data_IF_963824595214
#
_entry.id   IF_963824595214
#
_cell.length_a   1.000
_cell.length_b   1.000
_cell.length_c   1.000
_cell.angle_alpha   90.00
_cell.angle_beta   90.00
_cell.angle_gamma   90.00
#
_symmetry.space_group_name_H-M   'P 1'
#
loop_
_entity.id
_entity.type
_entity.pdbx_description
1 polymer ?
#
# COMPACT_ATOMS: atom_id res chain seq x y z
N UNK A 1 -19.11 -36.71 12.89
CA UNK A 1 -18.67 -35.75 11.45
C UNK A 1 -18.73 -34.92 11.34
N UNK A 2 -17.35 -34.11 11.32
CA UNK A 2 -17.03 -32.68 11.17
C UNK A 2 -18.22 -32.16 10.11
N UNK A 3 -18.44 -30.98 10.94
CA UNK A 3 -20.12 -30.13 10.20
C UNK A 3 -19.19 -29.15 9.01
N UNK A 4 -17.95 -29.52 8.53
CA UNK A 4 -17.22 -28.25 7.95
C UNK A 4 -16.26 -28.97 6.89
N UNK A 5 -16.27 -28.81 5.43
CA UNK A 5 -15.92 -29.28 4.41
C UNK A 5 -14.52 -28.69 3.82
N UNK A 6 -13.52 -29.27 3.17
CA UNK A 6 -12.79 -29.15 2.58
C UNK A 6 -12.53 -27.42 1.71
N UNK A 7 -12.23 -26.60 1.61
CA UNK A 7 -12.50 -25.32 1.35
C UNK A 7 -12.95 -23.95 2.80
N UNK A 8 -13.43 -24.99 3.40
CA UNK A 8 -13.89 -23.52 4.54
C UNK A 8 -13.51 -22.94 5.15
N UNK A 9 -14.11 -21.78 5.34
CA UNK A 9 -12.75 -20.82 6.73
C UNK A 9 -14.17 -21.23 8.26
N UNK A 10 -12.65 -21.42 8.83
CA UNK A 10 -13.55 -21.25 10.24
C UNK A 10 -12.93 -20.22 11.05
N UNK A 11 -13.40 -19.96 12.41
CA UNK A 11 -12.97 -18.91 12.87
C UNK A 11 -12.97 -19.55 14.25
N UNK A 12 -12.16 -19.69 15.25
CA UNK A 12 -12.05 -19.98 16.57
C UNK A 12 -12.24 -19.35 17.82
N UNK A 13 -13.36 -18.35 18.06
CA UNK A 13 -13.39 -17.64 18.92
C UNK A 13 -13.30 -16.25 18.28
N UNK A 14 -13.36 -15.01 18.99
CA UNK A 14 -13.63 -13.20 18.30
C UNK A 14 -12.44 -12.82 18.01
N UNK A 15 -11.22 -13.32 18.40
CA UNK A 15 -10.00 -12.59 18.27
C UNK A 15 -8.68 -13.72 17.77
N UNK A 16 -8.75 -14.72 17.16
CA UNK A 16 -8.67 -15.63 17.18
C UNK A 16 -8.07 -15.44 14.94
N UNK A 17 -6.97 -16.11 14.76
CA UNK A 17 -7.23 -16.24 13.29
C UNK A 17 -8.05 -16.89 12.64
N UNK A 18 -8.44 -16.92 11.32
CA UNK A 18 -9.59 -17.19 10.51
C UNK A 18 -8.81 -18.08 9.85
N UNK A 19 -8.75 -19.75 9.59
CA UNK A 19 -8.02 -20.26 9.33
C UNK A 19 -8.98 -21.11 8.31
N UNK A 20 -8.52 -21.32 6.92
CA UNK A 20 -9.13 -22.28 5.98
C UNK A 20 -8.28 -23.87 6.41
N UNK A 21 -9.80 -24.94 6.16
CA UNK A 21 -9.80 -26.12 5.83
C UNK A 21 -9.16 -26.71 4.92
N UNK A 22 -7.69 -27.32 4.44
CA UNK A 22 -7.70 -27.52 3.08
C UNK A 22 -7.33 -28.88 2.74
N UNK A 23 -7.37 -29.43 3.68
CA UNK A 23 -7.49 -31.20 3.72
C UNK A 23 -8.00 -31.68 4.63
N UNK A 24 -8.86 -32.62 4.46
CA UNK A 24 -9.34 -33.87 5.84
C UNK A 24 -8.59 -35.20 5.36
N UNK A 25 -8.16 -35.81 6.42
CA UNK A 25 -7.65 -36.96 6.44
C UNK A 25 -8.39 -37.81 7.40
N UNK A 26 -9.65 -38.43 7.09
CA UNK A 26 -10.65 -39.29 7.89
C UNK A 26 -9.93 -40.46 8.64
N UNK A 27 -8.84 -41.21 7.72
CA UNK A 27 -7.32 -42.15 7.65
C UNK A 27 -6.95 -41.76 9.32
N UNK A 28 -6.76 -41.06 9.47
CA UNK A 28 -5.29 -40.02 10.39
C UNK A 28 -6.41 -39.89 11.38
N UNK A 29 -7.50 -38.96 11.20
CA UNK A 29 -8.02 -38.34 11.98
C UNK A 29 -7.99 -36.73 12.61
N UNK A 30 -7.47 -36.19 11.13
CA UNK A 30 -6.69 -35.45 11.32
C UNK A 30 -7.16 -33.76 10.08
N UNK A 31 -6.82 -32.86 10.20
CA UNK A 31 -7.02 -31.64 9.03
C UNK A 31 -5.85 -31.03 8.80
N UNK A 32 -5.57 -30.74 8.18
CA UNK A 32 -5.07 -29.48 7.44
C UNK A 32 -4.89 -27.89 7.31
N UNK A 33 -4.98 -26.68 8.12
CA UNK A 33 -5.72 -25.69 8.41
C UNK A 33 -4.33 -24.74 7.72
N UNK A 34 -5.10 -23.62 7.22
CA UNK A 34 -4.03 -22.23 7.11
C UNK A 34 -4.41 -20.92 7.49
N UNK A 35 -4.01 -20.41 8.08
CA UNK A 35 -3.92 -19.10 8.68
C UNK A 35 -4.79 -18.10 7.39
N UNK A 36 -5.83 -17.39 7.36
CA UNK A 36 -5.93 -16.76 5.94
C UNK A 36 -5.54 -15.36 5.75
N UNK A 37 -5.15 -14.56 7.15
CA UNK A 37 -4.70 -13.45 7.27
C UNK A 37 -3.43 -13.12 7.35
N UNK A 38 -2.66 -13.92 7.57
CA UNK A 38 -1.41 -14.52 7.91
C UNK A 38 -0.17 -13.84 6.38
N UNK A 39 0.52 -13.39 6.33
CA UNK A 39 1.18 -13.10 5.31
C UNK A 39 2.89 -13.68 5.40
N UNK A 40 2.71 -14.71 6.45
CA UNK A 40 4.12 -15.87 6.26
C UNK A 40 3.04 -17.18 6.81
N UNK A 41 1.83 -16.99 6.35
CA UNK A 41 1.18 -18.60 6.63
C UNK A 41 1.83 -19.92 6.47
N UNK A 42 1.90 -20.89 6.76
CA UNK A 42 2.22 -22.59 6.70
C UNK A 42 0.71 -22.89 7.02
N UNK A 43 0.58 -24.23 6.28
CA UNK A 43 0.04 -24.88 6.76
C UNK A 43 -0.01 -26.14 8.07
N UNK A 44 -0.98 -26.17 8.81
CA UNK A 44 -0.78 -26.87 10.14
C UNK A 44 -1.65 -27.43 10.41
N UNK A 45 -1.43 -28.94 11.58
CA UNK A 45 -2.48 -30.13 11.49
C UNK A 45 -2.76 -29.62 12.57
N UNK A 46 -4.13 -29.77 13.13
CA UNK A 46 -5.59 -30.18 14.02
C UNK A 46 -6.04 -31.70 13.08
N UNK A 47 -6.49 -31.71 15.17
CA UNK A 47 -6.76 -32.96 14.99
C UNK A 47 -8.48 -32.88 14.79
N UNK A 48 -9.19 -33.94 13.77
CA UNK A 48 -10.46 -33.69 13.84
C UNK A 48 -11.52 -33.58 14.70
N UNK A 49 -11.29 -34.43 15.73
CA UNK A 49 -12.08 -34.02 17.21
C UNK A 49 -11.90 -32.52 17.57
N UNK A 50 -10.57 -32.11 18.00
CA UNK A 50 -10.26 -30.89 18.57
C UNK A 50 -11.30 -29.77 17.95
N UNK A 51 -11.54 -29.78 15.88
CA UNK A 51 -12.33 -28.81 15.88
C UNK A 51 -13.44 -29.22 15.62
N UNK A 52 -13.69 -30.21 15.72
CA UNK A 52 -15.45 -31.03 15.90
C UNK A 52 -15.89 -29.89 17.38
N UNK A 53 -15.28 -30.41 18.08
CA UNK A 53 -15.42 -30.05 19.50
C UNK A 53 -15.76 -28.50 19.88
N UNK A 54 -14.76 -27.78 19.18
CA UNK A 54 -15.32 -26.23 19.15
C UNK A 54 -16.02 -25.59 18.62
N UNK A 55 -16.27 -26.71 16.88
CA UNK A 55 -17.56 -25.75 16.06
C UNK A 55 -18.82 -26.49 16.91
N UNK A 56 -19.09 -27.63 17.62
CA UNK A 56 -20.10 -27.83 18.25
C UNK A 56 -20.76 -27.18 19.93
N UNK A 57 -19.48 -27.21 20.28
CA UNK A 57 -19.76 -25.90 21.52
C UNK A 57 -20.24 -24.74 21.65
N UNK A 58 -20.14 -24.42 20.23
CA UNK A 58 -20.31 -22.79 19.91
C UNK A 58 -18.89 -21.85 20.17
N UNK A 59 -17.61 -22.42 20.66
CA UNK A 59 -16.62 -21.69 20.86
C UNK A 59 -15.88 -21.58 19.02
N UNK A 60 -16.25 -21.94 18.44
CA UNK A 60 -15.40 -21.49 17.07
C UNK A 60 -17.03 -21.71 16.19
N UNK A 61 -16.74 -21.12 15.01
CA UNK A 61 -17.29 -20.86 13.38
C UNK A 61 -17.27 -21.23 12.68
N UNK A 62 -17.62 -21.58 11.47
CA UNK A 62 -17.83 -21.77 9.94
C UNK A 62 -18.44 -20.10 9.57
N UNK A 63 -17.34 -19.56 8.70
CA UNK A 63 -18.08 -18.11 8.15
C UNK A 63 -17.89 -18.48 6.96
N UNK A 64 -18.46 -17.13 6.50
CA UNK A 64 -17.82 -16.64 4.83
C UNK A 64 -16.54 -16.55 4.17
N UNK A 65 -17.01 -16.91 3.13
CA UNK A 65 -14.87 -16.64 2.74
C UNK A 65 -14.81 -15.56 2.61
N UNK A 66 -13.93 -14.55 3.29
CA UNK A 66 -13.77 -13.07 2.66
C UNK A 66 -12.82 -13.13 1.46
N UNK A 67 -12.23 -14.64 0.57
CA UNK A 67 -11.39 -13.82 -0.47
C UNK A 67 -12.55 -14.70 -1.26
N UNK A 68 -13.42 -14.60 -0.97
CA UNK A 68 -14.26 -15.61 -2.61
C UNK A 68 -14.70 -13.91 -3.35
N UNK A 69 -14.29 -14.40 -4.43
CA UNK A 69 -14.07 -13.60 -5.75
C UNK A 69 -15.86 -13.84 -6.28
N UNK A 70 -16.85 -13.37 -6.67
CA UNK A 70 -17.85 -13.24 -7.67
C UNK A 70 -16.98 -13.20 -9.15
N UNK A 71 -16.45 -14.08 -9.48
CA UNK A 71 -15.92 -13.61 -11.10
C UNK A 71 -17.44 -13.69 -12.24
N UNK A 72 -18.29 -13.35 -12.50
CA UNK A 72 -19.53 -13.97 -13.31
C UNK A 72 -18.97 -14.20 -14.43
N UNK A 73 -17.88 -13.91 -14.96
CA UNK A 73 -17.48 -13.75 -16.58
C UNK A 73 -16.20 -13.38 -16.67
N UNK A 74 -15.82 -14.87 -17.00
CA UNK A 74 -13.94 -14.79 -17.50
C UNK A 74 -13.55 -13.85 -18.59
N UNK A 75 -14.72 -13.37 -19.26
CA UNK A 75 -14.60 -12.56 -20.33
C UNK A 75 -14.21 -11.19 -19.87
N UNK A 76 -15.14 -11.15 -18.93
CA UNK A 76 -14.66 -9.50 -18.37
C UNK A 76 -13.31 -9.75 -17.76
N UNK A 77 -12.49 -10.40 -17.60
CA UNK A 77 -11.31 -10.39 -16.89
C UNK A 77 -10.14 -9.91 -17.92
N UNK A 78 -9.48 -8.38 -17.58
CA UNK A 78 -8.13 -7.38 -18.29
C UNK A 78 -7.66 -9.30 -18.78
N UNK A 79 -6.91 -9.11 -20.24
CA UNK A 79 -6.04 -10.08 -20.62
C UNK A 79 -4.81 -10.05 -20.06
N UNK A 80 -3.68 -9.34 -19.30
CA UNK A 80 -2.97 -8.91 -18.42
C UNK A 80 -3.23 -9.67 -17.33
N UNK A 81 -3.90 -9.85 -16.52
CA UNK A 81 -4.43 -10.24 -15.54
C UNK A 81 -5.05 -11.99 -15.45
N UNK A 82 -5.46 -12.34 -16.90
CA UNK A 82 -5.40 -13.78 -17.14
C UNK A 82 -4.12 -13.99 -17.36
N UNK A 83 -3.34 -14.16 -17.85
CA UNK A 83 -1.71 -13.97 -18.05
C UNK A 83 -1.06 -14.23 -17.15
N UNK A 84 -1.15 -13.52 -15.99
CA UNK A 84 -0.37 -13.32 -14.66
C UNK A 84 -1.00 -14.49 -13.66
N UNK A 85 -2.13 -14.83 -14.19
CA UNK A 85 -2.76 -16.05 -13.44
C UNK A 85 -2.17 -17.08 -13.53
N UNK A 86 -2.33 -17.65 -14.93
CA UNK A 86 -2.36 -18.16 -15.54
C UNK A 86 -0.63 -18.92 -15.60
N UNK A 87 0.37 -17.98 -15.75
CA UNK A 87 1.71 -18.14 -15.92
C UNK A 87 2.12 -18.82 -14.40
N UNK A 88 0.97 -18.21 -13.51
CA UNK A 88 1.08 -18.68 -11.72
C UNK A 88 0.54 -19.75 -11.60
N UNK A 89 -0.07 -19.91 -12.03
CA UNK A 89 -0.96 -21.53 -12.27
C UNK A 89 0.16 -22.53 -12.54
N UNK A 90 0.47 -22.49 -13.57
CA UNK A 90 1.95 -23.21 -14.41
C UNK A 90 2.97 -23.23 -13.38
N UNK A 91 3.36 -22.18 -13.05
CA UNK A 91 4.54 -22.57 -11.63
C UNK A 91 3.90 -23.62 -10.31
N UNK A 92 2.57 -23.38 -9.68
CA UNK A 92 2.19 -24.09 -8.77
C UNK A 92 1.54 -25.32 -8.78
N UNK A 93 0.97 -25.57 -9.70
CA UNK A 93 0.17 -26.85 -10.38
C UNK A 93 0.91 -28.05 -9.80
N UNK A 94 1.95 -28.31 -10.10
CA UNK A 94 3.26 -29.56 -8.96
C UNK A 94 2.86 -29.57 -7.68
N UNK A 95 3.16 -28.43 -7.01
CA UNK A 95 2.49 -28.30 -5.76
C UNK A 95 1.17 -28.38 -5.09
N UNK A 96 0.26 -28.43 -6.32
CA UNK A 96 -0.87 -28.50 -5.88
C UNK A 96 -1.36 -30.22 -6.09
N UNK A 97 -0.95 -30.75 -7.19
CA UNK A 97 -1.10 -32.05 -7.28
C UNK A 97 -0.30 -32.94 -6.53
N UNK A 98 0.70 -32.61 -6.22
CA UNK A 98 1.55 -33.00 -4.67
C UNK A 98 0.82 -33.04 -3.33
N UNK A 99 -0.33 -32.67 -3.56
CA UNK A 99 -1.10 -32.62 -2.09
C UNK A 99 -1.20 -34.13 -1.88
N UNK A 100 -2.02 -34.47 -0.48
CA UNK A 100 -1.84 -33.70 1.10
C UNK A 100 -0.21 -33.62 1.23
N UNK A 101 0.75 -34.23 0.32
CA UNK A 101 2.51 -34.60 1.22
C UNK A 101 2.59 -32.71 1.05
N UNK A 102 2.38 -31.91 0.28
CA UNK A 102 2.54 -30.48 0.02
C UNK A 102 2.44 -30.14 1.12
N UNK A 103 1.57 -30.13 1.81
CA UNK A 103 1.29 -29.33 3.17
C UNK A 103 2.44 -29.65 3.99
N UNK A 104 3.39 -30.60 4.12
CA UNK A 104 4.42 -30.39 4.66
C UNK A 104 5.87 -30.02 4.64
N UNK A 105 6.21 -29.39 5.19
CA UNK A 105 7.27 -28.48 5.14
C UNK A 105 8.66 -29.15 4.02
N UNK A 106 8.91 -30.38 4.30
CA UNK A 106 9.84 -31.61 3.94
C UNK A 106 9.96 -31.46 2.43
N UNK A 107 8.33 -32.10 2.45
CA UNK A 107 8.09 -32.64 1.01
C UNK A 107 7.57 -30.81 -0.32
N UNK A 108 7.16 -30.15 0.26
CA UNK A 108 6.99 -28.54 -0.42
C UNK A 108 8.32 -27.98 -0.77
N UNK A 109 9.33 -28.18 0.34
CA UNK A 109 10.56 -27.40 0.36
C UNK A 109 10.99 -28.25 -0.54
N UNK A 110 11.19 -29.59 -0.92
CA UNK A 110 12.04 -30.13 -2.13
C UNK A 110 11.08 -29.67 -3.43
N UNK A 111 10.01 -30.06 -3.54
CA UNK A 111 9.62 -29.60 -4.80
C UNK A 111 9.62 -27.68 -5.28
N UNK A 112 9.77 -27.31 -4.28
CA UNK A 112 10.08 -25.63 -4.41
C UNK A 112 11.43 -25.58 -5.31
N UNK A 113 12.24 -26.69 -4.79
CA UNK A 113 13.81 -26.04 -4.83
C UNK A 113 13.64 -26.59 -6.52
N UNK A 114 12.94 -28.11 -6.68
CA UNK A 114 12.99 -28.74 -8.27
C UNK A 114 12.48 -27.35 -9.20
N UNK A 115 11.30 -26.96 -9.05
CA UNK A 115 10.86 -25.86 -9.53
C UNK A 115 11.91 -24.66 -9.75
N UNK A 116 12.53 -23.87 -8.88
CA UNK A 116 13.39 -23.28 -9.05
C UNK A 116 14.86 -23.39 -9.75
N UNK A 117 15.26 -24.79 -10.14
CA UNK A 117 15.99 -24.70 -10.68
C UNK A 117 15.58 -24.74 -12.44
N UNK A 118 13.98 -25.69 -13.02
CA UNK A 118 14.01 -25.63 -14.01
C UNK A 118 13.05 -24.21 -14.70
N UNK A 119 12.99 -23.61 -13.21
CA UNK A 119 11.80 -22.20 -13.99
C UNK A 119 13.03 -21.09 -13.25
N UNK A 120 13.63 -19.94 -13.87
CA UNK A 120 14.01 -19.38 -13.47
C UNK A 120 13.34 -17.76 -12.51
N UNK A 121 12.78 -18.44 -11.27
CA UNK A 121 11.85 -18.05 -10.20
C UNK A 121 12.34 -18.30 -8.86
N UNK A 122 12.19 -17.03 -7.95
CA UNK A 122 13.20 -17.22 -6.59
C UNK A 122 11.95 -18.08 -5.90
N UNK A 123 12.33 -18.89 -4.97
CA UNK A 123 11.45 -19.49 -3.97
C UNK A 123 10.81 -18.46 -3.48
N UNK A 124 10.63 -17.10 -2.81
CA UNK A 124 9.85 -16.29 -2.34
C UNK A 124 8.69 -16.36 -2.97
N UNK A 125 8.71 -15.82 -4.24
CA UNK A 125 7.51 -15.99 -5.32
C UNK A 125 7.02 -16.98 -4.77
N UNK A 126 7.42 -18.50 -5.31
CA UNK A 126 6.52 -20.13 -4.90
C UNK A 126 5.66 -20.27 -3.90
N UNK A 127 6.21 -19.20 -2.76
CA UNK A 127 5.74 -20.00 -1.27
C UNK A 127 4.78 -18.73 -1.26
N UNK A 128 5.22 -17.52 -1.58
CA UNK A 128 4.27 -16.47 -1.89
C UNK A 128 2.99 -17.19 -3.17
N UNK A 129 2.71 -17.49 -4.35
CA UNK A 129 1.91 -18.23 -5.17
C UNK A 129 1.26 -19.03 -4.54
N UNK A 130 1.76 -20.19 -3.82
CA UNK A 130 1.28 -21.16 -2.87
C UNK A 130 0.39 -21.01 -2.00
N UNK A 131 1.00 -19.83 -1.24
CA UNK A 131 0.12 -19.82 -0.03
C UNK A 131 -1.32 -19.12 -0.60
N UNK A 132 -0.87 -17.96 -1.17
CA UNK A 132 -1.86 -17.30 -2.04
C UNK A 132 -3.21 -18.32 -2.73
N UNK A 133 -2.59 -19.72 -2.88
CA UNK A 133 -3.72 -20.45 -3.60
C UNK A 133 -4.38 -20.97 -2.48
N UNK A 134 -3.59 -21.27 -1.02
CA UNK A 134 -4.44 -21.72 -0.36
C UNK A 134 -5.05 -21.00 0.68
N UNK A 135 -4.99 -19.69 0.79
CA UNK A 135 -5.79 -18.92 1.85
C UNK A 135 -7.04 -18.56 0.50
N UNK A 136 -7.06 -18.17 -0.45
CA UNK A 136 -8.02 -17.72 -1.22
C UNK A 136 -9.36 -18.78 -2.30
N UNK A 137 -9.28 -19.64 -1.24
CA UNK A 137 -10.29 -20.86 -1.96
C UNK A 137 -9.56 -21.81 -2.73
N UNK A 138 -8.28 -21.84 -2.77
CA UNK A 138 -7.79 -23.27 -4.06
C UNK A 138 -8.27 -23.33 -5.65
N UNK A 139 -8.81 -22.16 -6.34
CA UNK A 139 -8.59 -22.17 -7.53
C UNK A 139 -7.85 -21.49 -7.90
N UNK A 140 -7.67 -22.16 -9.47
CA UNK A 140 -6.56 -21.02 -10.21
C UNK A 140 -7.42 -19.38 -9.78
N UNK A 141 -8.36 -19.33 -9.61
CA UNK A 141 -8.54 -17.87 -10.12
C UNK A 141 -8.15 -16.79 -8.68
N UNK A 142 -7.53 -17.54 -7.38
CA UNK A 142 -7.00 -16.87 -6.12
C UNK A 142 -6.24 -16.75 -6.50
N UNK A 143 -5.27 -16.59 -7.60
CA UNK A 143 -3.90 -16.35 -8.19
C UNK A 143 -3.93 -14.96 -8.93
N UNK A 144 -5.12 -14.34 -9.29
CA UNK A 144 -5.65 -13.10 -9.95
C UNK A 144 -4.79 -12.07 -9.03
N UNK A 145 -4.15 -11.01 -9.72
CA UNK A 145 -3.78 -10.18 -8.90
C UNK A 145 -4.76 -9.52 -8.25
N UNK A 146 -4.46 -8.54 -7.32
CA UNK A 146 -4.82 -7.45 -6.26
C UNK A 146 -5.18 -6.11 -6.92
N UNK A 147 -4.97 -5.41 -8.05
CA UNK A 147 -4.57 -4.42 -9.00
C UNK A 147 -6.08 -3.46 -8.70
N UNK A 148 -7.16 -3.70 -8.10
CA UNK A 148 -8.08 -3.07 -8.07
C UNK A 148 -7.88 -2.31 -6.67
N UNK A 149 -7.10 -2.78 -5.79
CA UNK A 149 -6.36 -1.96 -4.25
C UNK A 149 -5.00 -1.33 -4.64
N UNK A 150 -4.59 -1.24 -6.01
CA UNK A 150 -3.06 -0.75 -6.83
C UNK A 150 -3.92 0.50 -7.09
N UNK A 151 -2.95 1.90 -7.45
CA UNK A 151 -2.96 3.14 -8.27
C UNK A 151 -3.76 3.83 -7.77
N UNK A 152 -3.10 4.51 -6.14
CA UNK A 152 -3.42 6.08 -5.58
C UNK A 152 -2.91 6.58 -6.58
N UNK A 153 -2.35 6.63 -7.67
CA UNK A 153 -1.80 8.17 -8.46
C UNK A 153 -2.93 9.04 -8.17
N UNK A 154 -2.17 10.27 -7.42
CA UNK A 154 -2.85 10.99 -7.64
C UNK A 154 -3.51 11.44 -6.17
N UNK A 155 -4.42 10.35 -5.18
CA UNK A 155 -4.72 10.45 -4.29
C UNK A 155 -3.71 10.71 -3.02
N UNK A 156 -4.02 11.57 -2.00
CA UNK A 156 -3.18 12.28 -1.39
C UNK A 156 -3.11 11.25 -0.24
N UNK A 157 -1.82 10.52 0.57
CA UNK A 157 -2.28 9.61 1.17
C UNK A 157 -1.97 10.70 2.80
N UNK A 158 -2.50 10.17 3.79
CA UNK A 158 -2.77 10.12 5.03
C UNK A 158 -0.97 10.09 5.77
N UNK A 159 -0.66 10.99 6.41
CA UNK A 159 0.58 10.77 6.79
C UNK A 159 0.54 10.53 8.73
N UNK A 160 1.20 9.71 8.75
CA UNK A 160 1.50 9.21 10.04
C UNK A 160 2.50 10.08 10.89
N UNK A 161 2.51 9.92 12.27
CA UNK A 161 3.37 10.51 13.06
C UNK A 161 4.95 10.26 12.66
N UNK A 162 5.66 9.26 12.12
CA UNK A 162 7.14 9.69 11.54
C UNK A 162 7.03 9.71 10.30
N UNK A 163 8.15 10.80 9.78
CA UNK A 163 8.29 11.54 8.64
C UNK A 163 8.84 10.47 7.53
N UNK A 164 7.96 10.98 6.76
CA UNK A 164 8.01 9.90 5.12
C UNK A 164 9.14 10.30 4.78
N UNK A 165 9.84 8.82 4.29
CA UNK A 165 10.85 9.40 2.90
C UNK A 165 12.17 8.73 3.89
N UNK A 166 13.15 8.82 2.76
CA UNK A 166 14.95 8.60 3.13
C UNK A 166 15.15 9.76 4.64
N UNK A 167 15.25 9.33 5.58
CA UNK A 167 16.08 10.22 6.42
C UNK A 167 17.26 10.90 6.07
N UNK A 168 17.20 12.17 6.17
CA UNK A 168 18.93 13.10 5.46
C UNK A 168 19.66 12.73 6.32
N UNK A 169 20.89 12.40 5.54
CA UNK A 169 22.12 11.93 6.08
C UNK A 169 22.86 13.43 6.75
N UNK A 170 22.63 14.41 6.35
CA UNK A 170 22.54 16.20 6.94
C UNK A 170 22.10 16.94 6.59
N UNK A 171 21.64 17.59 6.92
CA UNK A 171 20.70 19.20 7.09
C UNK A 171 19.66 18.50 8.43
N UNK A 172 18.90 19.16 7.80
CA UNK A 172 17.22 19.51 8.94
C UNK A 172 16.59 17.99 8.79
N UNK A 173 16.35 18.53 10.05
CA UNK A 173 15.16 17.52 10.12
C UNK A 173 14.07 17.19 10.25
N UNK A 174 13.72 17.36 8.35
CA UNK A 174 12.46 17.86 8.31
C UNK A 174 11.04 17.30 8.64
N UNK A 175 9.96 18.01 8.54
CA UNK A 175 8.96 17.42 8.86
C UNK A 175 7.76 16.86 7.99
N UNK A 176 6.69 16.08 8.30
CA UNK A 176 5.44 15.72 7.55
C UNK A 176 5.31 16.94 7.12
N UNK A 177 4.85 17.16 6.00
CA UNK A 177 3.29 18.36 5.62
C UNK A 177 2.55 18.53 5.91
N UNK A 178 1.51 18.91 7.14
CA UNK A 178 0.09 18.72 7.25
C UNK A 178 -0.64 19.32 6.51
N UNK A 179 -1.91 19.45 6.94
CA UNK A 179 -2.71 20.28 5.91
C UNK A 179 -2.73 21.76 6.35
N UNK A 180 -2.23 21.89 8.09
CA UNK A 180 -2.41 23.41 8.65
C UNK A 180 -0.85 24.02 7.99
N UNK A 181 0.22 22.96 7.96
CA UNK A 181 1.66 23.21 7.00
C UNK A 181 1.58 23.90 5.81
N UNK A 182 0.21 23.30 4.99
CA UNK A 182 0.04 23.25 3.30
C UNK A 182 -1.02 24.44 3.53
N UNK A 183 -2.09 25.54 4.33
CA UNK A 183 -2.38 26.52 4.45
C UNK A 183 -1.33 27.49 4.63
N UNK A 184 -0.46 27.38 5.38
CA UNK A 184 0.62 28.48 5.31
C UNK A 184 1.88 28.51 4.29
N UNK A 185 1.83 27.73 3.61
CA UNK A 185 2.14 27.31 2.24
C UNK A 185 1.69 28.51 0.86
N UNK A 186 -0.01 28.20 0.68
CA UNK A 186 -1.12 28.88 0.35
C UNK A 186 -1.19 29.92 0.47
N UNK A 187 -0.76 30.27 1.93
CA UNK A 187 -0.65 32.08 2.41
C UNK A 187 0.08 32.62 1.75
N UNK A 188 1.23 31.98 1.78
CA UNK A 188 2.90 32.57 1.48
C UNK A 188 3.07 33.03 -0.01
N UNK A 189 2.15 31.77 -0.72
CA UNK A 189 2.03 31.85 -2.16
C UNK A 189 1.21 33.35 -2.53
N UNK A 190 0.18 33.64 -2.09
CA UNK A 190 -0.61 34.20 -2.29
C UNK A 190 0.09 35.81 -2.13
N UNK A 191 0.66 36.28 -0.93
CA UNK A 191 1.27 37.17 0.01
C UNK A 191 1.89 37.91 -1.24
N UNK A 192 2.99 36.52 -1.16
CA UNK A 192 4.60 36.96 -1.75
C UNK A 192 4.67 37.01 -3.41
N UNK A 193 4.41 35.22 -3.50
CA UNK A 193 5.34 35.00 -4.96
C UNK A 193 3.69 35.25 -6.27
N UNK A 194 2.50 35.67 -5.73
CA UNK A 194 1.28 36.07 -6.56
C UNK A 194 1.77 37.34 -6.94
N UNK A 195 1.99 38.19 -6.03
CA UNK A 195 1.98 39.36 -6.09
C UNK A 195 2.63 40.45 -6.50
N UNK A 196 4.08 40.05 -6.07
CA UNK A 196 5.40 40.22 -6.38
C UNK A 196 6.04 39.52 -7.49
N UNK A 197 6.18 40.31 -9.27
CA UNK A 197 7.24 39.61 -10.54
C UNK A 197 8.35 39.20 -10.52
N UNK A 198 8.95 39.96 -9.05
CA UNK A 198 10.19 40.26 -9.19
C UNK A 198 10.90 38.73 -8.34
N UNK A 199 9.65 38.34 -7.25
CA UNK A 199 10.01 37.31 -5.99
C UNK A 199 10.30 36.55 -6.46
N UNK A 200 11.27 35.18 -6.26
CA UNK A 200 11.64 33.55 -6.72
C UNK A 200 10.88 32.94 -5.68
N UNK A 201 10.79 32.05 -5.84
CA UNK A 201 10.05 31.23 -5.52
C UNK A 201 10.69 31.15 -3.67
N UNK A 202 12.12 30.93 -3.60
CA UNK A 202 12.83 31.28 -3.04
C UNK A 202 12.48 32.31 -2.32
N UNK A 203 12.45 32.82 -2.26
CA UNK A 203 12.65 34.22 -1.36
C UNK A 203 11.05 33.84 -0.44
N UNK A 204 9.79 33.27 -1.50
CA UNK A 204 8.43 32.76 -0.95
C UNK A 204 8.87 31.72 0.00
N UNK A 205 9.42 30.40 -0.10
CA UNK A 205 9.75 29.93 1.33
C UNK A 205 10.71 30.65 2.26
N UNK A 206 11.83 31.42 2.16
CA UNK A 206 12.20 32.37 2.97
C UNK A 206 11.62 33.08 3.62
N UNK A 207 10.53 33.45 3.29
CA UNK A 207 9.40 34.28 3.92
C UNK A 207 8.91 33.35 4.68
N UNK A 208 8.27 32.48 4.42
CA UNK A 208 7.08 31.45 4.67
C UNK A 208 7.83 30.80 6.18
N UNK A 209 9.14 30.16 6.08
CA UNK A 209 9.96 29.70 7.07
C UNK A 209 9.88 31.30 8.34
N UNK A 210 10.32 32.03 7.43
CA UNK A 210 10.64 33.19 8.91
C UNK A 210 9.32 33.47 9.30
N UNK A 211 8.47 33.61 8.64
CA UNK A 211 7.22 34.04 9.03
C UNK A 211 6.61 33.09 10.22
N UNK A 212 6.49 31.55 10.13
CA UNK A 212 5.75 30.31 10.35
C UNK A 212 6.21 29.47 11.22
N UNK A 213 7.45 29.45 11.04
CA UNK A 213 8.70 28.61 11.77
C UNK A 213 9.82 29.46 12.69
N UNK A 214 9.61 30.61 13.18
CA UNK A 214 10.17 31.14 14.03
C UNK A 214 9.55 31.53 15.27
N UNK A 215 10.47 30.66 16.70
CA UNK A 215 9.93 31.46 17.76
C UNK A 215 10.40 32.87 18.23
N UNK A 216 9.99 32.97 18.91
CA UNK A 216 10.20 34.67 19.67
C UNK A 216 10.90 33.96 21.36
N UNK A 217 12.15 33.67 21.81
CA UNK A 217 12.84 33.21 22.72
C UNK A 217 13.24 34.25 23.73
N UNK A 218 12.68 34.58 24.65
CA UNK A 218 13.17 35.27 25.96
C UNK A 218 14.14 34.78 26.22
N UNK A 219 15.77 36.03 26.29
CA UNK A 219 17.31 35.63 27.13
C UNK A 219 16.36 35.66 28.29
N UNK A 220 17.03 34.86 29.18
CA UNK A 220 16.91 34.39 30.55
C UNK A 220 17.30 35.79 31.02
N UNK A 221 18.85 35.74 30.72
CA UNK A 221 19.87 36.73 31.20
C UNK A 221 19.70 38.26 30.91
N UNK A 222 19.05 38.77 29.90
CA UNK A 222 19.02 39.87 29.27
C UNK A 222 17.65 40.35 29.25
N UNK A 223 16.69 39.56 29.27
CA UNK A 223 15.77 39.88 28.92
C UNK A 223 14.89 40.07 27.68
N UNK A 224 15.64 40.10 26.86
CA UNK A 224 15.79 40.40 25.41
C UNK A 224 14.83 39.31 24.33
N UNK A 225 14.01 39.31 23.87
CA UNK A 225 13.05 38.37 22.82
C UNK A 225 14.04 38.41 22.01
N UNK A 226 14.81 37.36 21.17
CA UNK A 226 15.36 36.71 19.87
C UNK A 226 14.38 35.80 19.19
N UNK A 227 14.56 36.19 17.84
CA UNK A 227 13.83 35.02 17.05
C UNK A 227 14.66 33.87 16.40
N UNK A 228 14.11 33.24 17.17
CA UNK A 228 15.00 31.68 16.55
C UNK A 228 14.59 30.71 15.95
N UNK A 229 14.73 30.57 14.82
CA UNK A 229 14.28 29.21 13.75
C UNK A 229 14.01 28.06 14.62
N UNK A 230 13.22 27.41 13.90
CA UNK A 230 12.39 25.84 14.74
C UNK A 230 13.72 25.03 13.98
N UNK A 231 14.07 24.00 14.70
CA UNK A 231 15.02 23.09 13.74
C UNK A 231 13.91 21.81 13.44
N UNK A 232 12.89 21.54 13.75
CA UNK A 232 11.79 20.89 13.11
C UNK A 232 10.97 21.84 12.04
N UNK A 233 11.30 21.93 10.90
CA UNK A 233 10.49 22.81 9.53
C UNK A 233 10.34 22.20 8.23
N UNK A 234 9.72 22.48 7.25
CA UNK A 234 9.50 21.94 6.12
C UNK A 234 10.82 21.99 5.33
N UNK A 235 11.04 21.37 4.42
CA UNK A 235 11.78 21.89 3.26
C UNK A 235 11.47 22.60 2.16
N UNK A 236 12.71 23.27 1.39
CA UNK A 236 12.78 23.75 0.35
C UNK A 236 11.33 23.06 -0.90
N UNK A 237 12.06 21.66 -0.53
CA UNK A 237 11.64 20.79 -1.60
C UNK A 237 9.92 20.59 -1.76
N UNK A 238 9.52 20.37 -0.07
CA UNK A 238 8.23 20.02 0.34
C UNK A 238 7.51 20.89 -0.06
N UNK A 239 8.12 22.63 0.19
CA UNK A 239 7.13 23.38 -0.14
C UNK A 239 7.06 24.01 -1.98
N UNK A 240 8.14 23.31 -2.34
CA UNK A 240 7.78 23.44 -3.95
C UNK A 240 6.55 22.44 -4.46
N UNK A 241 6.93 21.06 -3.82
CA UNK A 241 6.10 19.98 -4.18
C UNK A 241 3.99 20.49 -3.93
N UNK A 242 4.47 20.91 -2.75
CA UNK A 242 3.26 21.05 -2.14
C UNK A 242 2.55 22.35 -3.36
N UNK A 243 3.61 23.65 -3.21
CA UNK A 243 3.10 24.46 -4.47
C UNK A 243 2.02 23.99 -5.66
N UNK A 244 3.21 22.76 -6.49
CA UNK A 244 2.40 22.38 -7.64
C UNK A 244 1.57 21.73 -7.31
N UNK A 245 1.38 20.99 -6.37
CA UNK A 245 0.05 20.27 -6.09
C UNK A 245 -1.37 21.19 -5.80
N UNK A 246 -0.66 22.36 -4.85
CA UNK A 246 -1.89 22.73 -3.96
C UNK A 246 -2.91 23.85 -4.89
N UNK A 247 -1.88 24.43 -5.42
CA UNK A 247 -2.32 26.17 -6.72
C UNK A 247 -2.61 25.60 -8.23
N UNK A 248 -3.56 26.44 -8.51
CA UNK A 248 -3.53 26.12 -9.87
C UNK A 248 -2.43 27.21 -10.37
N UNK A 249 -1.45 26.30 -10.80
CA UNK A 249 -0.16 27.32 -11.53
C UNK A 249 -0.27 28.01 -12.26
N UNK A 250 -1.44 28.10 -13.08
CA UNK A 250 -1.72 29.11 -14.32
C UNK A 250 -2.19 29.98 -13.34
N UNK A 251 -2.69 30.54 -13.03
CA UNK A 251 -3.81 31.46 -12.31
C UNK A 251 -2.87 32.26 -11.47
N UNK A 252 -1.65 31.47 -11.26
CA UNK A 252 -0.96 32.00 -9.84
C UNK A 252 0.11 32.97 -10.65
N UNK A 253 0.75 32.40 -12.44
CA UNK A 253 1.39 32.83 -13.38
C UNK A 253 0.54 34.32 -13.85
N UNK A 254 -0.54 34.17 -14.08
CA UNK A 254 -1.32 34.87 -15.00
C UNK A 254 -1.90 36.42 -14.29
N UNK A 255 -1.99 35.84 -13.06
CA UNK A 255 -2.16 37.18 -11.62
C UNK A 255 -0.94 37.27 -11.33
N UNK A 256 0.28 36.96 -11.05
CA UNK A 256 1.53 37.54 -11.20
C UNK A 256 2.36 38.46 -12.29
N UNK A 257 2.06 38.04 -13.23
CA UNK A 257 2.52 38.76 -14.79
C UNK A 257 1.76 39.49 -15.53
N UNK A 258 0.62 40.20 -14.38
CA UNK A 258 -0.48 40.33 -15.73
C UNK A 258 -1.39 39.62 -16.65
N UNK A 259 -2.78 39.84 -16.42
CA UNK A 259 -3.02 38.73 -18.34
C UNK A 259 -2.76 39.03 -18.88
N UNK A 260 -3.03 40.14 -19.45
CA UNK A 260 -2.48 41.00 -20.70
C UNK A 260 -0.36 40.56 -21.22
N UNK A 261 -0.04 40.64 -20.26
CA UNK A 261 1.85 39.78 -20.98
C UNK A 261 1.57 38.33 -20.90
N UNK A 262 0.25 37.88 -19.97
CA UNK A 262 0.60 36.12 -19.52
C UNK A 262 -0.59 35.42 -21.06
N UNK A 263 -1.39 36.10 -21.17
CA UNK A 263 -2.24 35.98 -22.48
C UNK A 263 -1.13 35.96 -23.42
N UNK A 264 -0.33 37.19 -23.64
CA UNK A 264 0.44 37.47 -24.95
C UNK A 264 1.87 36.17 -25.15
N UNK A 265 2.47 35.83 -24.05
CA UNK A 265 3.59 35.68 -24.06
C UNK A 265 3.68 33.84 -23.32
N UNK A 266 2.42 33.22 -23.01
CA UNK A 266 2.41 31.89 -22.45
C UNK A 266 0.71 31.34 -22.49
N UNK A 267 0.38 31.59 -23.32
CA UNK A 267 -0.68 31.16 -24.03
C UNK A 267 -0.07 29.50 -24.72
N UNK A 268 -0.95 28.61 -24.79
CA UNK A 268 -0.43 27.21 -25.16
C UNK A 268 -1.17 27.80 -26.85
N UNK A 269 0.07 27.14 -27.01
CA UNK A 269 -0.11 27.43 -29.00
C UNK A 269 -1.07 26.03 -28.71
N UNK A 270 -2.31 26.88 -29.86
CA UNK A 270 -3.61 25.63 -30.43
C UNK A 270 -3.19 25.67 -31.73
N UNK A 271 -2.09 25.17 -31.99
CA UNK A 271 -1.23 25.01 -33.22
C UNK A 271 -1.33 23.21 -33.63
N UNK A 272 -2.71 23.30 -34.43
CA UNK A 272 -2.27 22.54 -35.46
C UNK A 272 -2.17 22.96 -36.49
N UNK A 273 -1.01 22.67 -37.02
CA UNK A 273 -0.23 23.14 -38.04
C UNK A 273 -0.41 21.82 -38.89
N UNK A 274 -1.42 20.97 -39.72
CA UNK A 274 -0.82 20.14 -40.62
C UNK A 274 0.29 20.47 -41.75
N UNK A 275 1.30 20.11 -41.81
CA UNK A 275 1.59 19.82 -42.95
C UNK A 275 1.95 18.16 -43.52
#
# INVERSE_FOLDING_TARGET
MIQACPCDVIQIGDESPRERILWIDQEHGVLFLIDIDSNSAKPVVRKIEEVTDLLESGAGKVIDDPWLRAIADESSLPEKWRKHRDSSWKLISPLVEAQPKSFLDAHRAKIISQITVQEDVSRFTLYRQLRRYWQRGMTPNALLPDYKNSGGKGKTRSSGGRKRGRPPIHGIDGINVTPDIREKFRLSVRRIYAKNNNATWGDCCRWCIKEYFTDLVTDADTGRQEAVLRAERPTERQFKYWYEIDNNIFSVERQRRTPRVYDKDMRELLGSSRL
#
